data_IF_405936048740
#
_entry.id   IF_405936048740
#
_cell.length_a   1.000
_cell.length_b   1.000
_cell.length_c   1.000
_cell.angle_alpha   90.00
_cell.angle_beta   90.00
_cell.angle_gamma   90.00
#
_symmetry.space_group_name_H-M   'P 1'
#
loop_
_entity.id
_entity.type
_entity.pdbx_description
1 polymer ?
#
# COMPACT_ATOMS: atom_id res chain seq x y z
N UNK A 1 -21.64 27.07 -10.10
CA UNK A 1 -20.09 27.59 -10.34
C UNK A 1 -19.08 26.94 -11.14
N UNK A 2 -18.66 27.08 -12.63
CA UNK A 2 -18.52 26.08 -13.55
C UNK A 2 -17.59 25.16 -13.23
N UNK A 3 -17.93 23.21 -13.40
CA UNK A 3 -16.54 22.53 -13.17
C UNK A 3 -15.88 22.28 -14.43
N UNK A 4 -14.68 23.21 -14.29
CA UNK A 4 -14.01 23.07 -15.42
C UNK A 4 -13.24 21.88 -14.90
N UNK A 5 -13.74 20.68 -15.77
CA UNK A 5 -12.75 19.30 -16.26
C UNK A 5 -11.35 19.81 -16.45
N UNK A 6 -10.49 19.55 -15.11
CA UNK A 6 -8.97 19.25 -15.59
C UNK A 6 -8.33 18.53 -16.94
N UNK A 7 -8.43 19.36 -17.96
CA UNK A 7 -7.51 19.09 -19.51
C UNK A 7 -6.12 18.25 -18.70
N UNK A 8 -5.88 16.94 -19.30
CA UNK A 8 -5.00 15.74 -19.10
C UNK A 8 -4.11 16.22 -20.12
N UNK A 9 -2.49 16.52 -19.35
CA UNK A 9 -1.96 16.68 -20.29
C UNK A 9 -0.81 15.64 -20.66
N UNK A 10 -0.57 15.05 -21.89
CA UNK A 10 0.33 14.26 -21.95
C UNK A 10 1.45 14.54 -22.90
N UNK A 11 2.83 14.47 -22.29
CA UNK A 11 4.26 14.47 -23.27
C UNK A 11 4.98 13.13 -23.87
N UNK A 12 5.10 13.56 -25.26
CA UNK A 12 5.85 12.42 -26.20
C UNK A 12 7.12 12.50 -26.36
N UNK A 13 7.85 11.42 -25.47
CA UNK A 13 9.27 11.75 -26.77
C UNK A 13 9.77 10.71 -26.77
N UNK A 14 9.74 10.80 -27.75
CA UNK A 14 10.52 9.50 -28.96
C UNK A 14 11.17 10.16 -30.47
N UNK A 15 12.10 9.45 -30.50
CA UNK A 15 12.48 10.19 -31.86
C UNK A 15 12.21 9.90 -32.99
N UNK A 16 11.09 8.87 -33.58
CA UNK A 16 10.37 8.64 -34.82
C UNK A 16 9.22 9.05 -34.90
N UNK A 17 9.08 10.09 -35.96
CA UNK A 17 8.01 11.01 -35.67
C UNK A 17 6.84 10.63 -36.29
N UNK A 18 6.91 9.44 -36.65
CA UNK A 18 5.68 8.48 -37.38
C UNK A 18 5.19 7.94 -36.00
N UNK A 19 5.90 7.84 -35.18
CA UNK A 19 5.28 7.14 -33.58
C UNK A 19 4.15 8.45 -33.27
N UNK A 20 5.29 9.52 -32.85
CA UNK A 20 4.63 10.68 -32.17
C UNK A 20 3.67 10.82 -33.14
N UNK A 21 3.28 11.55 -33.75
CA UNK A 21 2.03 11.85 -34.54
C UNK A 21 1.04 10.25 -34.49
N UNK A 22 1.26 9.41 -34.68
CA UNK A 22 0.31 8.35 -34.45
C UNK A 22 -0.15 8.46 -33.20
N UNK A 23 0.53 8.53 -32.11
CA UNK A 23 0.38 8.78 -31.08
C UNK A 23 -0.55 9.84 -30.78
N UNK A 24 -0.32 11.14 -30.67
CA UNK A 24 -0.62 12.16 -30.86
C UNK A 24 -2.10 12.64 -31.82
N UNK A 25 -2.11 11.87 -32.55
CA UNK A 25 -3.65 11.95 -33.43
C UNK A 25 -4.84 10.93 -32.54
N UNK A 26 -4.49 9.87 -31.93
CA UNK A 26 -5.04 9.01 -31.50
C UNK A 26 -5.15 9.43 -30.12
N UNK A 27 -4.44 10.36 -29.25
CA UNK A 27 -4.52 10.72 -27.90
C UNK A 27 -5.72 12.09 -27.69
N UNK A 28 -5.37 12.87 -29.07
CA UNK A 28 -6.06 14.62 -29.16
C UNK A 28 -7.16 14.37 -29.61
N UNK A 29 -7.52 13.06 -30.18
CA UNK A 29 -9.12 12.44 -30.80
C UNK A 29 -9.82 12.23 -29.38
N UNK A 30 -8.98 11.62 -28.58
CA UNK A 30 -9.84 11.48 -27.14
C UNK A 30 -9.41 12.17 -26.14
N UNK A 31 -9.63 13.89 -26.58
CA UNK A 31 -9.88 14.71 -25.47
C UNK A 31 -8.56 15.19 -24.72
N UNK A 32 -7.23 14.64 -25.27
CA UNK A 32 -5.81 14.87 -24.46
C UNK A 32 -5.30 16.14 -24.54
N UNK A 33 -4.90 16.71 -23.84
CA UNK A 33 -3.47 18.12 -24.32
C UNK A 33 -2.53 17.22 -24.93
N UNK A 34 -1.90 17.63 -25.79
CA UNK A 34 -0.72 16.40 -26.54
C UNK A 34 0.57 16.92 -27.01
N UNK A 35 1.90 17.52 -26.19
CA UNK A 35 3.26 17.90 -26.73
C UNK A 35 4.17 16.70 -26.84
N UNK A 36 4.70 16.94 -28.07
CA UNK A 36 5.40 16.00 -28.43
C UNK A 36 7.53 16.47 -28.87
N UNK A 37 8.06 16.00 -28.48
CA UNK A 37 9.72 16.18 -28.73
C UNK A 37 10.28 14.44 -29.41
N UNK A 38 11.36 14.84 -30.22
CA UNK A 38 11.78 13.83 -30.39
C UNK A 38 13.31 13.99 -29.91
N UNK A 39 13.70 14.37 -29.03
CA UNK A 39 15.12 15.11 -28.07
C UNK A 39 14.56 14.81 -26.37
N UNK A 40 15.41 13.85 -26.08
CA UNK A 40 15.70 12.92 -24.94
C UNK A 40 15.81 14.54 -23.94
N UNK A 41 16.67 15.60 -24.40
CA UNK A 41 17.07 16.54 -23.25
C UNK A 41 15.96 17.47 -23.21
N UNK A 42 15.33 17.70 -24.67
CA UNK A 42 14.05 18.86 -24.59
C UNK A 42 12.48 18.32 -23.71
N UNK A 43 12.81 16.92 -23.78
CA UNK A 43 12.04 16.02 -23.57
C UNK A 43 11.48 16.26 -21.91
N UNK A 44 13.08 16.44 -21.48
CA UNK A 44 13.37 16.79 -20.21
C UNK A 44 13.10 18.02 -19.61
N UNK A 45 13.91 19.04 -20.37
CA UNK A 45 13.43 20.06 -20.00
C UNK A 45 11.89 20.61 -19.86
N UNK A 46 10.73 19.87 -20.78
CA UNK A 46 9.56 20.05 -21.05
C UNK A 46 8.92 19.59 -19.39
N UNK A 47 9.12 18.46 -19.11
CA UNK A 47 8.90 17.98 -17.79
C UNK A 47 9.15 18.53 -16.19
N UNK A 48 10.10 19.35 -16.87
CA UNK A 48 10.89 19.99 -15.52
C UNK A 48 9.60 21.82 -15.77
N UNK A 49 9.72 22.18 -16.63
CA UNK A 49 8.98 23.68 -17.08
C UNK A 49 7.27 23.51 -17.05
N UNK A 50 6.87 22.63 -17.39
CA UNK A 50 5.46 22.34 -17.54
C UNK A 50 4.82 21.27 -16.64
N UNK A 51 3.51 21.42 -15.95
CA UNK A 51 2.89 20.45 -15.61
C UNK A 51 2.72 19.11 -16.85
N UNK A 52 2.62 17.52 -16.67
CA UNK A 52 2.36 16.92 -17.89
C UNK A 52 1.72 15.70 -16.40
N UNK A 53 0.29 15.21 -16.92
CA UNK A 53 0.05 14.28 -16.24
C UNK A 53 0.55 12.51 -16.65
N UNK A 54 0.90 12.76 -17.58
CA UNK A 54 1.37 11.62 -18.52
C UNK A 54 2.98 11.80 -19.14
N UNK A 55 3.82 11.14 -18.90
CA UNK A 55 5.40 10.85 -20.19
C UNK A 55 4.91 9.59 -20.82
N UNK A 56 4.67 9.74 -22.52
CA UNK A 56 5.38 8.18 -23.12
C UNK A 56 6.70 8.42 -23.80
N UNK A 57 7.57 7.77 -23.02
CA UNK A 57 8.89 7.95 -23.03
C UNK A 57 9.74 6.73 -24.32
N UNK A 58 10.45 6.65 -25.16
CA UNK A 58 11.44 6.07 -25.84
C UNK A 58 12.29 5.28 -24.89
N UNK A 59 12.96 4.66 -24.88
CA UNK A 59 14.29 3.84 -24.40
C UNK A 59 15.47 3.89 -25.26
N UNK A 60 14.99 4.11 -27.00
CA UNK A 60 16.27 3.87 -27.71
C UNK A 60 15.67 4.96 -28.63
N UNK A 61 16.49 6.18 -28.10
CA UNK A 61 16.76 7.59 -28.76
C UNK A 61 18.01 7.56 -28.83
N UNK A 62 18.41 8.40 -29.90
CA UNK A 62 20.05 8.98 -30.41
C UNK A 62 20.88 9.71 -29.30
N UNK A 63 22.15 9.32 -28.81
CA UNK A 63 22.57 10.33 -27.67
C UNK A 63 22.55 9.61 -26.48
N UNK A 64 21.08 9.38 -26.02
CA UNK A 64 20.97 9.32 -24.25
C UNK A 64 20.05 7.95 -24.41
N UNK A 65 20.90 7.01 -23.68
CA UNK A 65 19.50 6.09 -23.52
C UNK A 65 17.90 6.14 -22.60
N UNK A 66 16.75 5.83 -22.94
CA UNK A 66 15.50 6.65 -22.13
C UNK A 66 15.75 5.93 -20.55
N UNK A 67 16.09 4.77 -20.71
CA UNK A 67 16.67 4.34 -19.29
C UNK A 67 17.06 5.00 -18.04
N UNK A 68 18.35 6.34 -18.78
CA UNK A 68 18.63 7.81 -18.14
C UNK A 68 18.17 8.63 -17.90
N UNK A 69 16.51 8.65 -18.98
CA UNK A 69 15.68 9.51 -18.75
C UNK A 69 15.22 9.06 -17.39
N UNK A 70 14.31 8.47 -17.57
CA UNK A 70 13.03 7.33 -16.82
C UNK A 70 14.24 7.85 -15.17
N UNK A 71 15.11 7.68 -14.97
CA UNK A 71 16.25 7.53 -13.79
C UNK A 71 16.28 9.25 -13.57
N UNK A 72 16.13 9.92 -14.54
CA UNK A 72 16.41 11.85 -14.18
C UNK A 72 15.07 12.36 -13.85
N UNK A 73 13.98 11.71 -14.43
CA UNK A 73 12.38 12.24 -14.62
C UNK A 73 12.09 11.64 -12.88
N UNK A 74 12.61 10.62 -12.20
CA UNK A 74 12.12 10.14 -10.96
C UNK A 74 13.02 10.58 -9.85
N UNK A 75 14.40 10.87 -10.34
CA UNK A 75 14.89 11.76 -9.29
C UNK A 75 14.57 13.01 -9.07
N UNK A 76 13.69 13.35 -10.09
CA UNK A 76 13.45 14.71 -9.52
C UNK A 76 11.60 14.99 -8.95
N UNK A 77 12.13 15.61 -7.69
CA UNK A 77 10.58 15.41 -7.17
C UNK A 77 8.99 16.01 -7.40
N UNK A 78 9.79 17.50 -8.30
CA UNK A 78 9.01 18.29 -9.20
C UNK A 78 8.33 17.44 -10.11
N UNK A 79 8.45 16.47 -10.57
CA UNK A 79 8.21 16.02 -11.66
C UNK A 79 6.90 14.65 -11.13
N UNK A 80 5.61 14.65 -11.12
CA UNK A 80 4.30 14.02 -10.36
C UNK A 80 3.74 13.72 -11.96
N UNK A 81 4.34 13.73 -13.33
CA UNK A 81 3.76 12.67 -14.45
C UNK A 81 3.83 11.26 -14.26
N UNK A 82 3.26 10.37 -14.62
CA UNK A 82 3.14 9.20 -14.58
C UNK A 82 4.11 8.67 -16.17
N UNK A 83 4.65 7.78 -16.30
CA UNK A 83 5.67 7.28 -16.98
C UNK A 83 5.53 5.89 -17.56
N UNK A 84 4.69 5.95 -18.89
CA UNK A 84 4.36 4.85 -19.70
C UNK A 84 6.28 4.93 -20.90
N UNK A 85 6.89 3.66 -20.33
CA UNK A 85 7.71 2.86 -21.78
C UNK A 85 6.89 2.82 -22.60
N UNK A 86 7.37 2.85 -23.85
CA UNK A 86 7.26 2.57 -25.70
C UNK A 86 8.61 2.08 -25.99
N UNK A 87 8.63 0.62 -26.25
CA UNK A 87 10.19 0.55 -26.84
C UNK A 87 9.97 -0.80 -28.16
N UNK A 88 10.82 -0.58 -29.32
CA UNK A 88 10.50 -1.87 -30.56
C UNK A 88 11.67 -2.96 -29.33
N UNK A 89 12.35 -2.94 -28.74
CA UNK A 89 12.97 -3.92 -28.24
C UNK A 89 12.54 -4.59 -26.55
N UNK A 90 11.40 -5.25 -26.40
CA UNK A 90 10.71 -5.25 -24.86
C UNK A 90 11.07 -7.04 -24.89
N UNK A 91 12.58 -6.61 -24.60
CA UNK A 91 12.87 -8.37 -24.32
C UNK A 91 12.26 -8.12 -22.62
N UNK A 92 11.88 -9.26 -21.66
CA UNK A 92 11.90 -9.32 -20.37
C UNK A 92 12.18 -8.53 -19.37
N UNK A 93 13.79 -8.60 -19.41
CA UNK A 93 14.88 -8.12 -18.90
C UNK A 93 14.49 -6.55 -18.36
N UNK A 94 14.31 -5.83 -20.02
CA UNK A 94 14.08 -4.65 -20.08
C UNK A 94 13.19 -4.04 -19.75
N UNK A 95 11.72 -4.29 -19.56
CA UNK A 95 10.45 -4.49 -19.44
C UNK A 95 10.33 -4.21 -17.44
N UNK A 96 11.53 -5.27 -16.86
CA UNK A 96 11.21 -5.52 -15.75
C UNK A 96 12.24 -3.58 -15.05
N UNK A 97 13.52 -4.00 -15.58
CA UNK A 97 14.18 -2.95 -15.29
C UNK A 97 13.53 -1.41 -15.50
N UNK A 98 12.64 -1.46 -16.33
CA UNK A 98 11.92 -0.02 -16.82
C UNK A 98 11.16 0.10 -15.23
N UNK A 99 10.13 -1.11 -14.96
CA UNK A 99 9.52 -0.84 -13.89
C UNK A 99 10.24 -0.65 -12.50
N UNK A 100 11.38 -0.85 -12.35
CA UNK A 100 12.26 -1.12 -11.11
C UNK A 100 12.45 0.14 -10.90
N UNK A 101 12.91 0.83 -12.07
CA UNK A 101 13.46 2.19 -11.95
C UNK A 101 11.93 2.93 -11.87
N UNK A 102 11.35 3.04 -12.15
CA UNK A 102 9.51 4.16 -11.92
C UNK A 102 9.04 3.89 -12.68
N UNK A 103 8.85 3.48 -13.83
CA UNK A 103 8.03 3.42 -15.18
C UNK A 103 6.35 2.52 -14.12
N UNK A 104 5.60 3.33 -15.03
CA UNK A 104 4.54 2.71 -14.56
C UNK A 104 3.66 1.70 -15.19
N UNK A 105 4.19 1.61 -16.72
CA UNK A 105 3.76 0.61 -17.36
C UNK A 105 4.74 0.27 -18.63
N UNK A 106 4.61 -0.50 -19.42
CA UNK A 106 5.59 -0.41 -20.69
C UNK A 106 4.75 -0.88 -22.11
N UNK A 107 4.48 -0.66 -23.28
CA UNK A 107 4.12 -0.51 -24.11
C UNK A 107 5.33 -1.27 -25.17
N UNK A 108 5.17 -1.94 -25.74
CA UNK A 108 6.37 -2.53 -27.06
C UNK A 108 5.70 -2.24 -28.49
N UNK A 109 6.80 -1.93 -29.43
CA UNK A 109 6.34 -1.64 -30.62
C UNK A 109 6.71 -2.42 -31.54
N UNK A 110 5.24 -3.30 -32.20
CA UNK A 110 4.54 -2.12 -32.84
C UNK A 110 3.21 -2.24 -31.75
N UNK A 111 2.82 -1.55 -31.94
CA UNK A 111 1.08 -1.83 -30.92
C UNK A 111 0.23 -0.99 -31.79
N UNK A 112 -1.26 -1.03 -31.38
CA UNK A 112 -2.35 -0.60 -31.85
C UNK A 112 -2.99 0.17 -31.12
N UNK A 113 -3.81 1.74 -31.68
CA UNK A 113 -4.47 1.89 -31.50
C UNK A 113 -5.43 1.81 -30.12
N UNK A 114 -5.78 0.73 -30.05
CA UNK A 114 -6.40 0.53 -28.51
C UNK A 114 -5.49 0.02 -27.67
N UNK A 115 -4.18 -0.86 -28.20
CA UNK A 115 -3.27 -0.72 -26.86
C UNK A 115 -2.80 0.58 -26.48
N UNK A 116 -2.32 1.68 -26.91
CA UNK A 116 -2.25 2.75 -26.79
C UNK A 116 -3.18 3.00 -25.67
N UNK A 117 -4.18 3.35 -26.29
CA UNK A 117 -5.71 3.75 -25.36
C UNK A 117 -5.49 3.14 -24.18
N UNK A 118 -5.66 1.76 -24.20
CA UNK A 118 -5.56 1.06 -22.93
C UNK A 118 -4.46 1.16 -21.91
N UNK A 119 -3.08 1.38 -22.14
CA UNK A 119 -2.28 1.66 -21.71
C UNK A 119 -2.16 3.06 -20.58
N UNK A 120 -2.77 4.01 -21.57
CA UNK A 120 -2.92 5.57 -21.40
C UNK A 120 -4.20 5.53 -20.07
N UNK A 121 -5.25 4.83 -20.71
CA UNK A 121 -6.44 4.78 -19.40
C UNK A 121 -6.09 3.90 -18.51
N UNK A 122 -5.27 2.91 -18.20
CA UNK A 122 -4.74 2.06 -17.18
C UNK A 122 -3.81 2.99 -16.32
N UNK A 123 -3.48 3.98 -17.35
CA UNK A 123 -2.42 4.88 -16.37
C UNK A 123 -2.52 5.62 -15.59
N UNK A 124 -3.44 6.10 -16.16
CA UNK A 124 -4.55 7.71 -15.72
C UNK A 124 -5.55 7.03 -14.85
N UNK A 125 -6.54 6.22 -15.19
CA UNK A 125 -7.17 5.84 -14.28
C UNK A 125 -6.87 5.09 -12.75
N UNK A 126 -5.68 4.34 -12.80
CA UNK A 126 -4.91 4.25 -11.44
C UNK A 126 -4.51 5.72 -11.04
N UNK A 127 -5.22 5.67 -10.36
CA UNK A 127 -5.68 6.91 -9.18
C UNK A 127 -3.97 6.86 -8.75
N UNK A 128 -3.60 8.03 -8.77
CA UNK A 128 -2.14 8.26 -8.28
C UNK A 128 -1.45 7.53 -7.09
N UNK A 129 -0.98 6.45 -6.82
CA UNK A 129 -0.60 5.55 -5.54
C UNK A 129 0.64 6.15 -5.11
N UNK A 130 0.87 7.33 -5.16
CA UNK A 130 1.76 8.07 -4.43
C UNK A 130 1.29 9.00 -3.02
N UNK A 131 1.50 7.92 -2.19
CA UNK A 131 0.69 7.73 -1.04
C UNK A 131 -0.24 6.36 -1.22
N UNK A 132 -0.44 5.35 -0.37
CA UNK A 132 -1.25 4.08 -0.77
C UNK A 132 -2.52 4.90 0.14
N UNK A 133 -3.44 5.53 -0.97
CA UNK A 133 -4.84 5.26 -0.75
C UNK A 133 -5.31 4.01 -1.13
N UNK A 134 -5.54 3.13 0.19
CA UNK A 134 -6.34 1.77 0.01
C UNK A 134 -7.81 2.63 -0.26
N UNK A 135 -8.33 3.00 -1.66
CA UNK A 135 -9.73 2.05 -2.07
C UNK A 135 -9.39 0.74 -1.43
N UNK A 136 -10.82 0.84 0.04
CA UNK A 136 -11.30 -0.59 0.58
C UNK A 136 -11.59 -1.31 -0.55
N UNK A 137 -10.55 -2.11 -0.89
CA UNK A 137 -10.75 -3.03 -1.68
C UNK A 137 -11.42 -4.64 -1.08
N UNK A 138 -12.75 -3.88 -0.47
CA UNK A 138 -14.07 -4.78 0.22
C UNK A 138 -15.01 -4.07 0.56
N UNK A 139 -15.08 -3.10 1.05
CA UNK A 139 -16.00 -2.26 2.15
C UNK A 139 -16.72 -1.36 0.70
N UNK A 140 -17.60 -1.99 0.38
CA UNK A 140 -18.36 -1.81 -0.83
C UNK A 140 -19.66 -1.27 -0.12
N UNK A 141 -19.81 0.13 -0.43
CA UNK A 141 -21.33 0.87 0.43
C UNK A 141 -21.31 2.50 -0.08
N UNK A 142 -21.84 2.82 -0.20
CA UNK A 142 -22.23 4.37 -0.56
C UNK A 142 -22.68 5.42 0.28
N UNK A 143 -23.41 4.69 1.55
CA UNK A 143 -23.98 5.12 2.63
C UNK A 143 -23.12 6.11 3.26
N UNK A 144 -23.71 7.23 4.00
CA UNK A 144 -22.99 7.89 4.41
C UNK A 144 -22.33 7.44 5.72
N UNK A 145 -23.05 6.28 6.68
CA UNK A 145 -21.86 5.51 7.44
C UNK A 145 -20.93 5.33 7.46
N UNK A 146 -20.70 4.44 5.77
CA UNK A 146 -19.51 4.29 4.93
C UNK A 146 -18.17 5.39 5.12
N UNK A 147 -18.77 6.50 4.27
CA UNK A 147 -17.99 7.53 4.09
C UNK A 147 -17.83 8.14 5.43
N UNK A 148 -18.17 7.85 6.50
CA UNK A 148 -17.92 8.32 8.10
C UNK A 148 -16.58 7.29 8.42
N UNK A 149 -17.03 6.23 7.96
CA UNK A 149 -15.94 4.99 8.62
C UNK A 149 -14.39 5.39 8.05
N UNK A 150 -14.89 5.32 6.72
CA UNK A 150 -13.58 5.78 5.32
C UNK A 150 -13.17 7.15 6.05
N UNK A 151 -13.41 8.34 6.04
CA UNK A 151 -13.29 9.49 7.31
C UNK A 151 -12.24 9.01 8.21
N UNK A 152 -13.02 8.49 8.86
CA UNK A 152 -12.00 8.04 10.45
C UNK A 152 -10.43 6.96 10.12
N UNK A 153 -11.03 5.63 9.32
CA UNK A 153 -9.82 4.99 8.69
C UNK A 153 -8.36 5.76 8.28
N UNK A 154 -9.50 6.93 7.54
CA UNK A 154 -7.58 7.90 6.90
C UNK A 154 -7.32 8.74 7.90
N UNK A 155 -7.65 9.13 8.94
CA UNK A 155 -6.90 9.51 10.08
C UNK A 155 -6.80 8.61 11.34
N UNK A 156 -7.13 7.72 11.73
CA UNK A 156 -6.35 6.91 12.72
C UNK A 156 -5.12 6.17 12.10
N UNK A 157 -5.15 5.85 10.81
CA UNK A 157 -4.26 5.24 10.15
C UNK A 157 -2.93 5.78 9.84
N UNK A 158 -2.97 6.83 10.28
CA UNK A 158 -1.52 7.76 10.20
C UNK A 158 -0.82 7.71 11.76
N UNK A 159 -1.73 7.63 12.45
CA UNK A 159 -0.88 7.53 14.20
C UNK A 159 -0.77 5.71 14.18
N UNK A 160 0.30 5.59 15.34
CA UNK A 160 0.83 4.19 15.79
C UNK A 160 0.13 3.96 16.97
N UNK A 161 -1.45 4.38 17.05
CA UNK A 161 -2.03 3.91 18.12
C UNK A 161 -2.39 2.78 18.04
N UNK A 162 -2.89 1.59 19.05
CA UNK A 162 -3.76 0.79 19.31
C UNK A 162 -5.24 0.70 18.74
N UNK A 163 -6.17 0.43 17.79
CA UNK A 163 -7.09 0.25 17.64
C UNK A 163 -8.54 -1.33 17.68
N UNK A 164 -9.01 -0.72 18.23
CA UNK A 164 -10.25 -1.68 18.76
C UNK A 164 -11.37 -1.42 17.56
N UNK A 165 -11.67 -2.61 16.77
CA UNK A 165 -12.82 -2.60 15.35
C UNK A 165 -13.99 -3.35 16.18
N UNK A 166 -14.89 -2.84 16.29
CA UNK A 166 -16.48 -3.47 16.68
C UNK A 166 -17.14 -3.43 15.79
N UNK A 167 -17.56 -4.95 15.67
CA UNK A 167 -19.00 -5.32 14.54
C UNK A 167 -19.22 -6.99 14.75
N UNK A 168 -20.44 -7.01 14.28
CA UNK A 168 -21.21 -8.63 13.80
C UNK A 168 -19.78 -9.39 12.81
N UNK A 169 -19.89 -10.59 13.31
CA UNK A 169 -19.56 -11.51 12.46
C UNK A 169 -19.66 -11.07 11.13
N UNK A 170 -18.69 -11.24 10.45
CA UNK A 170 -19.38 -11.14 8.34
C UNK A 170 -19.24 -9.44 8.40
N UNK A 171 -19.06 -8.72 9.07
CA UNK A 171 -19.38 -7.51 8.61
C UNK A 171 -17.97 -6.92 8.03
N UNK A 172 -17.08 -7.69 8.17
CA UNK A 172 -15.54 -6.83 7.30
C UNK A 172 -14.77 -6.48 8.37
N UNK A 173 -14.36 -6.76 9.03
CA UNK A 173 -13.34 -6.45 10.64
C UNK A 173 -11.99 -6.68 9.72
N UNK A 174 -11.54 -7.77 9.45
CA UNK A 174 -10.44 -8.19 8.70
C UNK A 174 -10.00 -7.25 7.53
N UNK A 175 -10.93 -6.77 7.18
CA UNK A 175 -10.90 -6.22 6.04
C UNK A 175 -10.51 -4.49 6.30
N UNK A 176 -11.44 -3.99 7.20
CA UNK A 176 -10.77 -2.32 7.84
C UNK A 176 -9.74 -2.43 8.62
N UNK A 177 -9.16 -3.52 8.97
CA UNK A 177 -7.86 -4.08 9.63
C UNK A 177 -6.83 -3.75 8.35
N UNK A 178 -6.61 -4.26 7.23
CA UNK A 178 -5.63 -4.54 5.89
C UNK A 178 -5.98 -3.04 5.34
N UNK A 179 -6.88 -2.09 5.95
CA UNK A 179 -7.51 -0.98 5.09
C UNK A 179 -6.37 -0.06 6.00
N UNK A 180 -6.83 -0.14 7.31
CA UNK A 180 -5.79 0.49 8.43
C UNK A 180 -4.05 0.45 7.59
N UNK A 181 -4.02 -0.96 7.96
CA UNK A 181 -2.24 -0.95 7.35
C UNK A 181 -1.92 -0.64 6.47
N UNK A 182 -2.61 -0.58 5.49
CA UNK A 182 -2.01 -0.32 4.03
C UNK A 182 -2.27 1.26 3.90
N UNK A 183 -3.20 2.38 4.37
CA UNK A 183 -3.34 3.58 4.70
C UNK A 183 -1.82 4.17 5.36
N UNK A 184 -1.17 3.07 6.38
CA UNK A 184 -0.32 3.62 7.64
C UNK A 184 1.00 3.84 7.03
N UNK A 185 1.83 4.36 7.76
CA UNK A 185 3.64 4.50 7.26
C UNK A 185 4.25 3.29 7.74
N UNK A 186 3.58 2.10 7.89
CA UNK A 186 3.55 0.81 8.13
C UNK A 186 3.56 0.02 6.85
N UNK A 187 2.71 0.68 5.75
CA UNK A 187 2.26 -0.07 4.43
C UNK A 187 3.34 -1.38 4.04
N UNK A 188 4.54 -0.97 3.95
CA UNK A 188 5.27 -1.52 3.13
C UNK A 188 6.03 -2.51 4.12
N UNK A 189 5.80 -2.64 5.37
CA UNK A 189 6.01 -3.85 6.32
C UNK A 189 5.14 -4.88 6.47
N UNK A 190 5.42 -5.80 7.50
CA UNK A 190 4.23 -7.22 7.51
C UNK A 190 2.93 -6.90 8.28
N UNK A 191 2.17 -7.25 7.50
CA UNK A 191 0.60 -7.33 7.94
C UNK A 191 0.48 -8.69 8.85
N UNK A 192 0.58 -9.00 10.29
CA UNK A 192 0.13 -10.49 10.90
C UNK A 192 -1.19 -10.55 11.39
N UNK A 193 -2.04 -11.67 10.46
CA UNK A 193 -3.59 -11.66 11.29
C UNK A 193 -3.22 -12.39 12.01
N UNK A 194 -3.73 -12.76 13.23
CA UNK A 194 -4.57 -14.19 14.20
C UNK A 194 -5.64 -14.03 14.64
N UNK A 195 -6.07 -15.44 14.35
CA UNK A 195 -7.72 -15.31 14.63
C UNK A 195 -7.28 -16.22 16.11
N UNK A 196 -8.10 -15.54 17.08
CA UNK A 196 -8.29 -15.77 18.67
C UNK A 196 -9.15 -16.89 19.07
N UNK A 197 -10.30 -16.85 17.71
CA UNK A 197 -10.90 -18.50 17.76
C UNK A 197 -10.59 -19.55 17.28
N UNK A 198 -9.73 -19.67 16.54
CA UNK A 198 -9.03 -20.84 16.23
C UNK A 198 -8.22 -22.07 16.44
N UNK A 199 -7.52 -21.57 17.67
CA UNK A 199 -6.38 -22.14 18.37
C UNK A 199 -6.97 -22.34 19.93
N UNK A 200 -6.41 -23.39 20.22
CA UNK A 200 -6.72 -23.92 21.71
C UNK A 200 -5.70 -23.13 22.31
N UNK A 201 -6.03 -22.70 23.85
CA UNK A 201 -5.45 -21.55 24.56
C UNK A 201 -4.30 -22.06 24.91
N UNK A 202 -3.43 -23.05 24.75
CA UNK A 202 -1.70 -23.37 24.69
C UNK A 202 -1.16 -23.19 23.37
N UNK A 203 -1.82 -22.93 22.74
CA UNK A 203 -1.52 -22.82 21.56
C UNK A 203 -1.34 -21.61 21.11
N UNK A 204 -2.74 -20.84 21.61
CA UNK A 204 -2.40 -19.32 21.19
C UNK A 204 -1.09 -18.53 22.10
N UNK A 205 -0.81 -19.11 22.94
CA UNK A 205 0.19 -18.14 24.04
C UNK A 205 1.61 -18.62 23.16
N UNK A 206 1.76 -19.74 22.53
CA UNK A 206 2.52 -20.28 22.15
C UNK A 206 2.72 -19.57 20.55
N UNK A 207 1.80 -19.03 19.73
CA UNK A 207 1.76 -18.54 18.53
C UNK A 207 1.88 -17.63 18.93
N UNK A 208 1.22 -16.23 19.89
CA UNK A 208 1.33 -15.15 19.74
C UNK A 208 2.91 -14.37 20.56
N UNK A 209 3.64 -15.11 21.22
CA UNK A 209 4.73 -15.20 22.11
C UNK A 209 5.69 -16.02 21.69
N UNK A 210 5.46 -17.54 21.08
CA UNK A 210 6.33 -18.43 20.52
C UNK A 210 7.24 -19.35 21.57
N UNK A 211 7.71 -20.51 21.35
CA UNK A 211 8.29 -20.94 23.01
C UNK A 211 9.98 -21.55 21.79
N UNK A 212 10.26 -21.92 23.20
CA UNK A 212 11.81 -22.62 23.10
C UNK A 212 11.75 -24.41 23.09
N UNK A 213 12.18 -24.52 22.24
CA UNK A 213 12.19 -26.83 22.20
C UNK A 213 12.07 -26.91 24.02
N UNK A 214 11.46 -27.85 24.18
CA UNK A 214 10.79 -28.18 25.54
C UNK A 214 10.18 -27.47 26.87
N UNK A 215 9.82 -26.30 25.62
CA UNK A 215 9.11 -25.50 26.62
C UNK A 215 7.76 -26.23 27.30
N UNK A 216 7.19 -27.37 26.94
CA UNK A 216 6.29 -28.02 27.52
C UNK A 216 5.65 -29.09 26.63
N UNK A 217 4.95 -30.30 26.95
CA UNK A 217 4.54 -31.60 26.50
C UNK A 217 4.28 -31.11 25.04
N UNK A 218 5.57 -31.91 24.23
CA UNK A 218 4.68 -31.71 22.62
C UNK A 218 5.41 -30.66 21.84
N UNK A 219 6.57 -30.15 22.71
CA UNK A 219 7.08 -29.09 22.15
C UNK A 219 8.82 -29.58 21.41
N UNK A 220 8.33 -30.08 20.22
CA UNK A 220 9.77 -30.55 19.53
C UNK A 220 10.90 -29.91 18.64
N UNK A 221 10.29 -28.68 18.69
CA UNK A 221 10.94 -27.86 17.95
C UNK A 221 10.56 -26.52 18.47
N UNK A 222 11.33 -25.55 18.52
CA UNK A 222 11.15 -23.99 18.83
C UNK A 222 10.16 -23.45 17.60
N UNK A 223 9.41 -22.19 18.24
CA UNK A 223 8.38 -21.54 17.50
C UNK A 223 8.40 -19.86 17.53
N UNK A 224 8.74 -19.48 16.19
CA UNK A 224 8.88 -18.28 16.01
C UNK A 224 7.56 -17.56 17.10
N UNK A 225 7.12 -15.99 17.54
CA UNK A 225 6.44 -15.56 17.95
C UNK A 225 5.20 -14.77 16.67
N UNK A 226 4.35 -14.66 16.48
CA UNK A 226 3.83 -13.68 15.40
C UNK A 226 3.95 -12.26 16.14
N UNK A 227 4.27 -11.93 17.12
CA UNK A 227 4.88 -10.45 17.42
C UNK A 227 6.03 -9.77 16.80
N UNK A 228 7.08 -11.23 17.17
CA UNK A 228 8.41 -11.60 16.22
C UNK A 228 8.48 -11.09 14.60
N UNK A 229 7.26 -11.90 14.15
CA UNK A 229 6.92 -11.67 12.53
C UNK A 229 6.39 -10.47 11.93
N UNK A 230 5.79 -9.44 13.14
CA UNK A 230 4.87 -8.76 12.93
C UNK A 230 5.87 -6.88 13.48
N UNK A 231 7.04 -7.39 13.81
CA UNK A 231 8.43 -6.42 14.38
C UNK A 231 8.25 -5.31 12.75
N UNK A 232 8.32 -3.84 13.27
CA UNK A 232 8.11 -3.02 12.29
C UNK A 232 6.56 -2.84 11.77
N UNK A 233 5.38 -4.09 11.75
CA UNK A 233 4.83 -3.93 11.06
C UNK A 233 3.35 -3.70 12.11
N UNK A 234 2.28 -4.57 11.23
CA UNK A 234 1.08 -4.74 11.57
C UNK A 234 0.43 -5.92 12.50
N UNK A 235 -0.12 -6.15 13.79
CA UNK A 235 -0.43 -7.20 14.56
C UNK A 235 -2.02 -7.22 14.45
N UNK A 236 -2.66 -7.86 13.38
CA UNK A 236 -3.89 -8.07 13.50
C UNK A 236 -4.82 -9.42 14.86
N UNK A 237 -5.37 -8.75 15.77
CA UNK A 237 -6.07 -9.96 16.56
C UNK A 237 -7.68 -9.73 16.16
N UNK A 238 -7.90 -11.07 15.36
CA UNK A 238 -9.51 -11.29 15.10
C UNK A 238 -10.01 -11.81 16.46
N UNK A 239 -11.08 -11.60 16.23
CA UNK A 239 -12.16 -12.15 17.67
C UNK A 239 -11.40 -12.17 19.67
N UNK A 240 -10.47 -10.95 19.83
CA UNK A 240 -9.84 -10.74 20.83
C UNK A 240 -10.80 -10.84 22.11
N UNK A 241 -11.84 -10.98 22.33
CA UNK A 241 -12.56 -11.27 23.27
C UNK A 241 -12.63 -12.97 23.95
N UNK A 242 -11.98 -14.06 22.64
CA UNK A 242 -12.34 -15.35 23.19
C UNK A 242 -10.44 -15.51 23.75
N UNK A 243 -9.37 -14.66 23.92
CA UNK A 243 -8.33 -15.17 24.75
C UNK A 243 -8.59 -15.30 26.20
N UNK A 244 -7.58 -16.40 26.85
CA UNK A 244 -7.78 -16.67 27.95
C UNK A 244 -7.23 -15.38 28.76
N UNK A 245 -7.99 -15.09 30.31
CA UNK A 245 -7.00 -13.60 31.00
C UNK A 245 -5.53 -14.00 31.33
N UNK A 246 -5.30 -14.79 31.40
CA UNK A 246 -3.54 -15.63 31.33
C UNK A 246 -2.83 -14.72 29.69
N UNK A 247 -3.19 -15.27 28.98
CA UNK A 247 -2.92 -14.44 27.71
C UNK A 247 -3.25 -13.31 27.48
N UNK A 248 -4.24 -12.39 28.25
CA UNK A 248 -4.60 -10.77 28.18
C UNK A 248 -3.84 -10.29 29.05
N UNK A 249 -3.01 -10.96 30.29
CA UNK A 249 -2.01 -10.63 31.52
C UNK A 249 -0.48 -9.90 30.30
N UNK A 250 -0.49 -11.35 29.48
CA UNK A 250 0.84 -10.85 29.27
C UNK A 250 0.99 -10.29 27.92
N UNK A 251 -0.29 -10.13 26.99
CA UNK A 251 -0.79 -8.99 26.01
C UNK A 251 -0.50 -7.81 26.33
N UNK A 252 -1.09 -7.51 27.62
CA UNK A 252 -0.70 -6.32 28.27
C UNK A 252 0.49 -5.86 28.41
N UNK A 253 1.35 -7.01 29.87
CA UNK A 253 2.77 -6.58 29.72
C UNK A 253 3.99 -6.49 28.46
N UNK A 254 2.95 -7.15 26.64
CA UNK A 254 3.89 -6.76 25.90
C UNK A 254 3.68 -4.93 25.47
N UNK A 255 2.25 -5.22 25.29
CA UNK A 255 2.15 -3.09 25.17
C UNK A 255 3.01 -2.66 25.95
N UNK A 256 2.98 -2.76 27.04
CA UNK A 256 3.43 -1.56 27.78
C UNK A 256 4.98 -1.52 27.66
N UNK A 257 5.63 -2.98 27.90
CA UNK A 257 7.17 -2.80 27.69
C UNK A 257 7.30 -2.93 26.33
N UNK A 258 6.69 -3.15 25.35
CA UNK A 258 7.30 -3.50 24.00
C UNK A 258 8.36 -4.47 23.80
N UNK A 259 8.04 -5.29 24.46
CA UNK A 259 8.93 -6.63 24.62
C UNK A 259 8.27 -8.36 24.94
N UNK A 260 8.65 -9.43 24.08
CA UNK A 260 8.00 -10.37 24.15
C UNK A 260 8.86 -11.10 24.89
N UNK A 261 8.26 -12.01 25.89
CA UNK A 261 8.64 -13.07 26.63
C UNK A 261 8.26 -14.40 25.96
N UNK A 262 9.84 -15.26 25.45
CA UNK A 262 9.62 -16.40 25.01
C UNK A 262 9.33 -17.62 25.93
N UNK A 263 7.79 -18.26 25.98
CA UNK A 263 8.15 -19.11 26.74
C UNK A 263 9.00 -20.58 26.86
N UNK A 264 9.12 -20.28 28.25
CA UNK A 264 10.17 -21.68 28.30
C UNK A 264 11.70 -21.02 28.62
N UNK A 265 11.55 -19.19 28.28
CA UNK A 265 12.84 -18.48 28.51
C UNK A 265 12.71 -17.37 29.24
N UNK A 266 13.97 -17.40 30.09
CA UNK A 266 14.02 -16.15 30.50
C UNK A 266 15.04 -14.26 29.95
N UNK A 267 14.77 -14.88 28.77
CA UNK A 267 15.11 -13.86 27.29
C UNK A 267 13.87 -13.00 26.97
N UNK A 268 14.03 -12.16 27.14
CA UNK A 268 12.67 -11.25 26.57
C UNK A 268 13.57 -10.50 25.07
N UNK A 269 12.76 -10.16 24.06
CA UNK A 269 13.21 -9.34 22.95
C UNK A 269 12.02 -8.17 22.93
N UNK A 270 12.85 -7.42 22.40
CA UNK A 270 11.98 -5.86 21.80
C UNK A 270 11.59 -6.11 20.53
N UNK A 271 10.32 -5.58 20.71
CA UNK A 271 9.12 -5.67 19.21
C UNK A 271 8.68 -4.13 19.04
N UNK A 272 8.78 -3.08 17.63
CA UNK A 272 7.90 -2.67 17.70
C UNK A 272 6.83 -2.97 16.80
N UNK A 273 5.54 -3.01 16.86
CA UNK A 273 4.35 -3.55 16.80
C UNK A 273 3.48 -2.57 16.97
N UNK A 274 2.26 -2.47 15.77
CA UNK A 274 1.85 -1.84 15.43
C UNK A 274 0.39 -2.68 16.31
N UNK A 275 -0.62 -2.77 16.96
CA UNK A 275 -1.87 -3.70 17.25
C UNK A 275 -2.98 -3.02 16.60
N UNK A 276 -3.60 -3.37 15.96
CA UNK A 276 -5.32 -3.76 15.74
C UNK A 276 -5.72 -5.34 16.19
N UNK A 277 -7.22 -4.70 17.20
CA UNK A 277 -7.58 -6.05 17.34
C UNK A 277 -9.27 -5.86 16.92
N UNK A 278 -10.00 -6.37 16.48
CA UNK A 278 -11.42 -6.94 16.26
C UNK A 278 -12.32 -8.11 17.43
N UNK A 279 -13.56 -7.47 17.80
CA UNK A 279 -14.42 -8.26 18.41
C UNK A 279 -15.86 -8.22 18.06
N UNK A 280 -16.76 -8.95 17.83
CA UNK A 280 -18.11 -9.55 17.45
C UNK A 280 -18.80 -9.13 18.56
N UNK A 281 -18.27 -8.97 20.09
CA UNK A 281 -18.70 -8.99 21.68
C UNK A 281 -19.02 -7.66 21.75
N UNK A 282 -20.32 -6.57 22.42
CA UNK A 282 -20.17 -5.75 22.81
C UNK A 282 -18.99 -5.67 24.41
N UNK A 283 -18.32 -4.76 24.26
CA UNK A 283 -17.32 -4.77 25.56
C UNK A 283 -17.96 -3.61 26.48
N UNK A 284 -18.44 -3.64 27.64
CA UNK A 284 -18.90 -2.71 28.69
C UNK A 284 -18.57 -1.95 28.54
N UNK A 285 -19.02 -0.79 28.45
CA UNK A 285 -18.05 0.81 28.10
C UNK A 285 -17.24 0.51 29.80
N UNK A 286 -15.81 0.89 29.49
CA UNK A 286 -15.07 1.11 30.11
C UNK A 286 -15.22 1.88 31.45
N UNK A 287 -15.79 1.82 32.59
CA UNK A 287 -16.02 2.39 33.58
C UNK A 287 -15.04 3.33 34.52
N UNK A 288 -14.71 4.40 33.40
CA UNK A 288 -13.67 5.14 34.16
C UNK A 288 -14.55 6.89 33.19
N UNK A 289 -15.78 6.77 34.38
CA UNK A 289 -16.31 8.34 34.30
C UNK A 289 -14.85 8.84 35.07
N UNK A 290 -14.63 10.45 34.60
CA UNK A 290 -13.77 11.03 35.86
C UNK A 290 -14.82 11.27 36.65
N UNK A 291 -14.65 10.41 38.49
CA UNK A 291 -15.08 11.27 39.64
C UNK A 291 -14.72 12.55 39.66
N UNK A 292 -15.70 13.44 39.57
CA UNK A 292 -15.90 14.80 39.51
C UNK A 292 -15.64 14.89 41.18
N UNK A 293 -14.24 14.89 41.66
CA UNK A 293 -13.80 15.46 42.43
C UNK A 293 -13.32 16.78 42.74
N UNK A 294 -14.32 17.39 43.45
CA UNK A 294 -13.72 19.39 43.35
C UNK A 294 -15.20 19.84 43.55
#
# INVERSE_FOLDING_TARGET
>A
MSNRKKRIRILIIDDEASIRDGCSQVLSRNGYEVVCTGDALEGFKFARQDRYDLILLDLKMPGMKGIDILKKLRKDHDIAAKIIIITGYGTIPLSVEAIKNGADDFLTKPFTSTELRRAVIKVLERKDIDRPDPQVTGLIGNSDYMRELEETIRRIAKTDSTILITGESGTGKELVAQTIHSMSMRFEKPFVPVDCSSLVETLMESALFGHVKGAFSGATESRTARFQMADNGTLFLDEISNISLKVQATLLRVIQEQEIPRVGSSKTESVDVRLIAATNREEPKGRFLPTSSG
#
